data_IF_581084407535
#
_entry.id   IF_581084407535
#
_cell.length_a   1.000
_cell.length_b   1.000
_cell.length_c   1.000
_cell.angle_alpha   90.00
_cell.angle_beta   90.00
_cell.angle_gamma   90.00
#
_symmetry.space_group_name_H-M   'P 1'
#
loop_
_entity.id
_entity.type
_entity.pdbx_description
1 polymer ?
#
# COMPACT_ATOMS: atom_id res chain seq x y z
N UNK A 1 -28.12 -14.88 11.90
CA UNK A 1 -27.44 -13.42 12.41
C UNK A 1 -25.79 -13.18 12.30
N UNK A 2 -25.21 -13.61 11.36
CA UNK A 2 -23.93 -13.65 11.29
C UNK A 2 -24.06 -12.44 10.45
N UNK A 3 -24.70 -13.25 9.13
CA UNK A 3 -24.64 -11.82 7.87
C UNK A 3 -25.40 -10.58 8.01
N UNK A 4 -26.61 -10.87 9.51
CA UNK A 4 -27.23 -9.45 9.51
C UNK A 4 -26.26 -8.26 10.41
N UNK A 5 -25.26 -9.00 11.40
CA UNK A 5 -24.29 -8.13 11.81
C UNK A 5 -22.98 -7.38 11.08
N UNK A 6 -22.84 -8.29 9.98
CA UNK A 6 -21.72 -7.79 9.23
C UNK A 6 -22.70 -7.07 8.19
N UNK A 7 -23.47 -6.83 7.84
CA UNK A 7 -24.23 -6.00 6.84
C UNK A 7 -24.71 -4.75 7.79
N UNK A 8 -24.34 -4.63 8.87
CA UNK A 8 -24.97 -3.62 9.40
C UNK A 8 -23.56 -2.66 10.12
N UNK A 9 -22.56 -3.02 9.94
CA UNK A 9 -21.47 -2.42 10.49
C UNK A 9 -21.35 -1.37 9.15
N UNK A 10 -21.48 -0.75 8.49
CA UNK A 10 -21.64 0.27 7.34
C UNK A 10 -22.68 1.72 7.61
N UNK A 11 -23.51 1.17 8.60
CA UNK A 11 -24.72 1.87 8.67
C UNK A 11 -24.87 2.28 9.80
N UNK A 12 -24.65 2.22 11.08
CA UNK A 12 -25.00 2.10 12.44
C UNK A 12 -23.78 2.75 13.29
N UNK A 13 -24.63 3.63 14.59
CA UNK A 13 -23.17 4.20 15.38
C UNK A 13 -22.65 3.24 15.96
N UNK A 14 -21.20 3.40 16.80
CA UNK A 14 -20.80 2.83 17.44
C UNK A 14 -21.41 1.88 18.50
N UNK A 15 -22.38 2.48 19.31
CA UNK A 15 -23.39 2.01 20.51
C UNK A 15 -24.28 0.95 20.07
N UNK A 16 -24.63 1.36 18.86
CA UNK A 16 -25.65 0.68 17.85
C UNK A 16 -25.00 -1.14 18.06
N UNK A 17 -23.52 -1.01 17.48
CA UNK A 17 -22.66 -2.18 16.82
C UNK A 17 -23.05 -2.74 18.33
N UNK A 18 -22.47 -1.77 19.33
CA UNK A 18 -21.91 -2.58 20.93
C UNK A 18 -23.25 -3.54 21.28
N UNK A 19 -24.49 -2.82 21.15
CA UNK A 19 -25.98 -3.59 21.54
C UNK A 19 -26.30 -5.11 20.49
N UNK A 20 -25.63 -4.44 19.39
CA UNK A 20 -26.02 -5.75 18.59
C UNK A 20 -24.75 -6.78 19.20
N UNK A 21 -23.58 -6.68 19.41
CA UNK A 21 -22.67 -7.57 19.90
C UNK A 21 -23.35 -7.97 21.13
N UNK A 22 -23.91 -7.33 22.15
CA UNK A 22 -24.91 -8.26 23.67
C UNK A 22 -25.41 -8.91 23.16
N UNK A 23 -26.17 -8.55 22.18
CA UNK A 23 -27.79 -9.51 21.79
C UNK A 23 -27.25 -10.57 21.06
N UNK A 24 -25.97 -10.76 20.46
CA UNK A 24 -25.80 -12.09 19.50
C UNK A 24 -24.58 -12.65 21.07
N UNK A 25 -24.33 -12.19 21.77
CA UNK A 25 -23.60 -13.47 23.15
C UNK A 25 -24.66 -13.62 23.64
N UNK A 26 -25.65 -12.84 24.07
CA UNK A 26 -26.63 -13.19 24.82
C UNK A 26 -27.60 -14.34 24.12
N UNK A 27 -27.65 -14.39 22.56
CA UNK A 27 -28.63 -15.27 21.77
C UNK A 27 -27.57 -16.81 21.49
N UNK A 28 -26.07 -16.64 21.47
CA UNK A 28 -25.11 -17.44 21.37
C UNK A 28 -24.22 -17.37 21.63
N UNK A 29 -23.80 -17.65 23.56
CA UNK A 29 -22.90 -17.37 24.16
C UNK A 29 -21.80 -18.50 24.13
N UNK A 30 -21.79 -19.38 23.66
CA UNK A 30 -20.56 -20.62 23.53
C UNK A 30 -20.06 -20.09 22.00
N UNK A 31 -20.35 -19.37 21.53
CA UNK A 31 -19.94 -18.67 19.88
C UNK A 31 -18.76 -17.57 20.43
N UNK A 32 -17.55 -17.44 19.26
CA UNK A 32 -16.67 -16.61 19.85
C UNK A 32 -16.72 -15.45 18.79
N UNK A 33 -17.64 -15.54 17.86
CA UNK A 33 -18.23 -14.35 17.03
C UNK A 33 -18.66 -13.00 18.31
N UNK A 34 -19.40 -13.15 18.73
CA UNK A 34 -19.99 -11.61 19.31
C UNK A 34 -18.65 -11.18 20.27
N UNK A 35 -17.81 -12.41 20.77
CA UNK A 35 -17.29 -11.60 22.20
C UNK A 35 -16.09 -11.00 21.12
N UNK A 36 -15.96 -11.40 19.83
CA UNK A 36 -14.73 -10.64 18.78
C UNK A 36 -15.04 -9.48 18.74
N UNK A 37 -16.53 -9.48 18.57
CA UNK A 37 -16.76 -7.87 17.80
C UNK A 37 -16.84 -6.94 18.93
N UNK A 38 -17.45 -7.39 20.28
CA UNK A 38 -17.51 -6.69 21.18
C UNK A 38 -16.48 -5.84 21.58
N UNK A 39 -14.82 -7.12 21.59
CA UNK A 39 -14.08 -6.76 21.99
C UNK A 39 -13.33 -5.80 21.18
N UNK A 40 -13.43 -5.60 19.50
CA UNK A 40 -13.16 -5.06 18.56
C UNK A 40 -13.64 -3.75 18.87
N UNK A 41 -14.62 -3.45 19.30
CA UNK A 41 -15.41 -2.49 19.76
C UNK A 41 -14.34 -1.17 20.63
N UNK A 42 -14.51 -2.55 21.87
CA UNK A 42 -13.72 -1.85 22.35
C UNK A 42 -12.14 -1.12 22.52
N UNK A 43 -11.62 -2.34 21.79
CA UNK A 43 -10.49 -1.85 21.24
C UNK A 43 -10.65 -0.37 20.80
N UNK A 44 -11.46 -0.32 19.62
CA UNK A 44 -11.28 0.97 19.04
C UNK A 44 -12.07 2.33 19.91
N UNK A 45 -12.44 2.30 21.03
CA UNK A 45 -13.02 3.19 22.07
C UNK A 45 -11.98 3.08 22.88
N UNK A 46 -10.30 2.44 22.93
CA UNK A 46 -9.18 2.43 23.92
C UNK A 46 -9.30 1.66 25.05
N UNK A 47 -10.69 0.74 25.27
CA UNK A 47 -10.90 0.53 26.25
C UNK A 47 -10.24 -1.33 26.67
N UNK A 48 -9.07 -1.14 26.78
CA UNK A 48 -8.62 -2.56 26.23
C UNK A 48 -8.68 -3.67 27.58
N UNK A 49 -9.17 -3.10 28.70
CA UNK A 49 -9.19 -3.66 29.96
C UNK A 49 -10.26 -4.33 30.07
N UNK A 50 -11.38 -3.99 29.39
CA UNK A 50 -12.76 -4.46 29.43
C UNK A 50 -12.63 -5.25 27.99
N UNK A 51 -11.74 -4.89 26.41
CA UNK A 51 -11.83 -5.97 25.85
C UNK A 51 -11.06 -7.55 26.05
N UNK A 52 -10.30 -6.94 26.76
CA UNK A 52 -9.60 -8.43 27.82
C UNK A 52 -10.36 -9.23 28.30
N UNK A 53 -11.04 -8.33 29.39
CA UNK A 53 -12.31 -9.59 30.25
C UNK A 53 -13.26 -9.92 29.29
N UNK A 54 -13.70 -9.61 28.13
CA UNK A 54 -14.75 -9.80 27.43
C UNK A 54 -13.91 -11.25 26.53
N UNK A 55 -12.44 -10.70 26.12
CA UNK A 55 -12.15 -12.03 25.46
C UNK A 55 -11.74 -13.54 26.26
N UNK A 56 -11.46 -13.13 27.49
CA UNK A 56 -11.33 -14.07 28.52
C UNK A 56 -12.77 -14.81 28.90
N UNK A 57 -14.03 -14.24 28.68
CA UNK A 57 -15.09 -14.78 28.85
C UNK A 57 -15.20 -15.15 27.46
N UNK A 58 -15.24 -15.27 26.49
CA UNK A 58 -15.49 -16.10 25.59
C UNK A 58 -14.20 -17.41 25.45
N UNK A 59 -12.94 -17.30 26.20
CA UNK A 59 -12.55 -18.41 26.22
C UNK A 59 -13.22 -19.70 27.29
N UNK A 60 -13.70 -18.66 28.24
CA UNK A 60 -14.39 -19.43 29.01
C UNK A 60 -15.54 -20.55 28.58
N UNK A 61 -16.80 -19.62 27.88
CA UNK A 61 -17.63 -20.02 27.81
C UNK A 61 -17.59 -20.59 26.56
N UNK A 62 -16.84 -20.12 25.60
CA UNK A 62 -17.08 -20.72 23.69
C UNK A 62 -16.71 -22.54 24.03
N UNK A 63 -17.77 -22.89 22.68
CA UNK A 63 -17.48 -24.06 22.58
C UNK A 63 -16.36 -24.90 21.99
N UNK A 64 -16.05 -23.71 21.20
CA UNK A 64 -14.63 -24.39 20.19
C UNK A 64 -13.91 -23.36 21.06
N UNK A 65 -13.05 -24.06 21.81
CA UNK A 65 -11.33 -22.81 22.53
C UNK A 65 -10.81 -22.73 21.63
N UNK A 66 -10.11 -23.16 20.96
CA UNK A 66 -9.04 -23.09 19.53
C UNK A 66 -9.55 -21.13 18.78
N UNK A 67 -11.36 -21.64 18.70
CA UNK A 67 -11.16 -20.32 17.86
C UNK A 67 -11.22 -18.73 18.92
N UNK A 68 -11.58 -18.92 19.92
CA UNK A 68 -11.88 -17.96 20.83
C UNK A 68 -10.10 -17.93 21.08
N UNK A 69 -9.51 -18.82 21.48
CA UNK A 69 -7.93 -17.99 21.38
C UNK A 69 -7.21 -17.89 20.36
N UNK A 70 -7.63 -18.05 19.10
CA UNK A 70 -7.28 -17.41 17.60
C UNK A 70 -7.82 -16.42 17.59
N UNK A 71 -9.31 -15.90 17.77
CA UNK A 71 -9.53 -14.44 17.96
C UNK A 71 -8.89 -13.46 18.67
N UNK A 72 -8.72 -14.21 19.69
CA UNK A 72 -7.91 -13.10 20.91
C UNK A 72 -6.39 -12.89 20.24
N UNK A 73 -5.82 -13.56 19.97
CA UNK A 73 -4.68 -13.91 19.01
C UNK A 73 -4.59 -12.83 18.21
N UNK A 74 -5.60 -12.87 16.99
CA UNK A 74 -5.98 -11.91 15.88
C UNK A 74 -6.34 -10.35 16.23
N UNK A 75 -6.75 -10.39 17.64
CA UNK A 75 -7.13 -8.87 18.32
C UNK A 75 -5.67 -8.27 18.31
N UNK A 76 -4.78 -9.03 19.59
CA UNK A 76 -3.70 -8.42 19.85
C UNK A 76 -3.22 -8.16 19.05
N UNK A 77 -3.01 -8.73 17.85
CA UNK A 77 -1.96 -9.00 16.46
C UNK A 77 -2.20 -7.09 16.02
N UNK A 78 -3.70 -7.33 16.02
CA UNK A 78 -4.17 -5.72 15.36
C UNK A 78 -3.74 -4.54 16.40
N UNK A 79 -4.12 -4.88 16.91
CA UNK A 79 -3.42 -3.63 18.56
C UNK A 79 -2.18 -3.46 17.92
N UNK A 80 -1.44 -4.53 18.26
CA UNK A 80 -0.08 -3.65 17.86
C UNK A 80 0.57 -3.37 16.91
N UNK A 81 -0.11 -3.97 15.30
CA UNK A 81 0.35 -3.43 14.63
C UNK A 81 -0.17 -2.23 14.35
N UNK A 82 -1.46 -1.30 14.32
CA UNK A 82 -1.68 -0.71 13.84
C UNK A 82 -1.95 0.56 15.26
N UNK A 83 -1.39 0.39 16.63
CA UNK A 83 -1.80 0.95 17.62
C UNK A 83 -0.13 1.12 17.84
N UNK A 84 0.53 -0.16 18.16
CA UNK A 84 1.69 -0.05 18.64
C UNK A 84 1.63 -0.87 20.43
N UNK A 85 3.00 -1.27 20.89
CA UNK A 85 3.14 -1.78 22.17
C UNK A 85 2.98 -0.78 23.31
N UNK A 86 3.36 0.57 23.11
CA UNK A 86 3.35 1.28 24.15
C UNK A 86 1.79 1.54 25.10
N UNK A 87 0.82 1.76 23.72
CA UNK A 87 -0.83 1.86 24.78
C UNK A 87 -1.00 0.26 24.70
N UNK A 88 -1.36 0.09 26.42
CA UNK A 88 -1.71 -1.26 26.99
C UNK A 88 -0.49 -2.51 26.75
N UNK A 89 0.77 -2.02 27.55
CA UNK A 89 1.66 -3.15 27.04
C UNK A 89 1.62 -4.99 27.52
N UNK A 90 0.15 -5.25 28.16
CA UNK A 90 -0.37 -6.04 28.74
C UNK A 90 -0.50 -6.97 27.14
N UNK A 91 -0.70 -6.33 26.21
CA UNK A 91 -0.85 -6.94 24.96
C UNK A 91 -0.23 -6.54 23.80
N UNK A 92 0.74 -7.37 23.69
CA UNK A 92 2.07 -7.28 23.15
C UNK A 92 2.49 -8.48 22.20
N UNK A 93 3.14 -8.33 21.09
CA UNK A 93 3.45 -9.35 20.27
C UNK A 93 3.18 -11.20 20.81
N UNK A 94 3.93 -11.27 22.29
CA UNK A 94 4.30 -11.94 22.91
C UNK A 94 3.14 -13.04 23.15
N UNK A 95 2.34 -11.71 23.93
CA UNK A 95 0.75 -12.39 24.20
C UNK A 95 0.29 -12.58 22.68
N UNK A 96 0.09 -12.37 21.80
CA UNK A 96 -0.43 -13.13 20.78
C UNK A 96 -0.17 -14.30 20.21
N UNK A 97 1.44 -14.75 20.02
CA UNK A 97 2.04 -15.57 20.22
C UNK A 97 1.37 -16.93 20.96
N UNK A 98 1.52 -16.56 21.88
CA UNK A 98 0.90 -17.39 22.88
C UNK A 98 -0.20 -18.20 22.53
N UNK A 99 -1.26 -16.94 22.36
CA UNK A 99 -2.59 -16.88 22.10
C UNK A 99 -3.14 -17.79 20.98
N UNK A 100 -1.98 -17.73 20.36
CA UNK A 100 -2.54 -18.71 18.71
C UNK A 100 -2.02 -19.83 18.57
N UNK A 101 -0.83 -19.86 19.14
CA UNK A 101 -0.08 -21.13 19.92
C UNK A 101 -1.13 -22.32 20.94
N UNK A 102 -1.59 -21.57 21.90
CA UNK A 102 -3.08 -22.13 22.29
C UNK A 102 -4.01 -22.76 21.60
N UNK A 103 -4.38 -21.97 20.62
CA UNK A 103 -5.45 -22.32 19.54
C UNK A 103 -4.63 -23.65 18.85
N UNK A 104 -4.01 -23.36 18.52
CA UNK A 104 -3.37 -24.44 17.44
C UNK A 104 -3.44 -26.13 18.14
N UNK A 105 -1.94 -25.64 19.47
CA UNK A 105 -2.29 -27.03 20.45
C UNK A 105 -3.86 -27.52 20.76
N UNK A 106 -4.66 -26.73 21.02
CA UNK A 106 -6.23 -27.09 20.63
C UNK A 106 -6.70 -27.84 19.45
N UNK A 107 -6.15 -27.50 18.13
CA UNK A 107 -6.83 -27.53 17.22
C UNK A 107 -5.90 -27.44 15.78
N UNK A 108 -5.24 -28.13 15.38
CA UNK A 108 -4.00 -28.44 14.50
C UNK A 108 -4.68 -27.54 13.48
N UNK A 109 -5.25 -26.27 13.37
CA UNK A 109 -5.27 -25.88 11.89
C UNK A 109 -4.49 -24.69 11.29
N UNK A 110 -4.56 -24.78 9.72
CA UNK A 110 -3.31 -24.20 9.19
C UNK A 110 -3.68 -22.53 9.06
N UNK A 111 -5.10 -22.27 9.86
CA UNK A 111 -4.84 -20.82 10.29
C UNK A 111 -4.01 -19.96 11.42
N UNK A 112 -4.06 -20.81 12.46
CA UNK A 112 -3.31 -20.83 13.51
C UNK A 112 -1.72 -20.62 13.32
N UNK A 113 -1.44 -21.50 12.63
CA UNK A 113 -0.03 -21.28 11.97
C UNK A 113 0.28 -20.07 11.47
N UNK A 114 -0.72 -19.38 10.22
CA UNK A 114 -0.67 -18.18 9.57
C UNK A 114 -0.66 -17.14 10.43
N UNK A 115 -1.19 -17.27 11.44
CA UNK A 115 -0.94 -16.23 12.54
C UNK A 115 -0.13 -16.04 13.61
N UNK A 116 0.55 -17.44 13.61
CA UNK A 116 2.03 -17.26 13.87
C UNK A 116 3.07 -16.62 13.18
N UNK A 117 2.67 -17.03 11.92
CA UNK A 117 4.13 -16.45 11.29
C UNK A 117 3.73 -14.93 10.74
N UNK A 118 2.36 -14.74 10.85
CA UNK A 118 2.47 -13.03 10.91
C UNK A 118 2.74 -12.49 12.45
N UNK A 119 2.70 -13.01 12.98
CA UNK A 119 2.94 -12.33 14.72
C UNK A 119 4.39 -12.46 14.47
N UNK A 120 5.07 -13.61 14.31
CA UNK A 120 6.60 -13.72 14.08
C UNK A 120 7.05 -12.37 13.16
N UNK A 121 6.79 -12.34 12.36
CA UNK A 121 6.94 -11.35 11.11
C UNK A 121 7.08 -9.80 12.01
N UNK A 122 6.37 -9.52 12.78
CA UNK A 122 5.54 -8.39 13.53
C UNK A 122 6.70 -8.11 14.41
N UNK A 123 7.18 -9.41 15.23
CA UNK A 123 8.95 -9.55 16.15
C UNK A 123 9.49 -9.51 15.51
N UNK A 124 10.03 -9.08 13.94
CA UNK A 124 11.01 -9.14 13.28
C UNK A 124 11.75 -10.94 12.68
N UNK A 125 10.89 -11.35 14.02
CA UNK A 125 12.07 -13.06 13.50
C UNK A 125 10.87 -13.59 11.94
N UNK A 126 12.21 -12.89 11.21
CA UNK A 126 11.51 -13.21 9.69
C UNK A 126 12.00 -14.38 9.30
N UNK A 127 12.84 -15.21 10.33
CA UNK A 127 13.29 -16.29 9.58
C UNK A 127 12.15 -17.37 9.94
N UNK A 128 11.91 -17.12 10.78
CA UNK A 128 10.75 -17.95 11.57
C UNK A 128 9.27 -17.72 10.77
N UNK A 129 9.21 -16.40 10.72
CA UNK A 129 7.86 -16.49 9.62
C UNK A 129 8.16 -16.82 8.54
N UNK A 130 8.72 -16.38 7.49
CA UNK A 130 9.33 -17.08 6.28
C UNK A 130 8.97 -19.15 6.47
N UNK A 131 9.49 -19.47 7.19
CA UNK A 131 9.38 -21.01 7.32
C UNK A 131 8.16 -21.33 7.83
N UNK A 132 7.18 -20.67 8.49
CA UNK A 132 5.84 -21.07 8.82
C UNK A 132 5.06 -20.68 7.36
N UNK A 133 5.22 -19.43 6.62
CA UNK A 133 4.55 -19.50 5.46
C UNK A 133 4.87 -20.56 4.49
N UNK A 134 5.98 -20.82 4.43
CA UNK A 134 6.61 -22.19 3.34
C UNK A 134 6.09 -23.21 4.25
N UNK A 135 6.02 -23.70 4.89
CA UNK A 135 4.92 -25.01 5.88
C UNK A 135 3.37 -24.77 4.68
N UNK A 136 2.88 -23.49 5.21
CA UNK A 136 1.76 -23.52 4.88
C UNK A 136 1.26 -23.75 3.45
N UNK A 137 2.52 -23.31 2.24
CA UNK A 137 2.27 -23.69 0.85
C UNK A 137 1.98 -24.61 0.58
N UNK A 138 2.10 -25.90 1.78
CA UNK A 138 2.30 -27.26 1.39
C UNK A 138 0.89 -27.65 1.14
N UNK A 139 -0.62 -26.44 2.35
CA UNK A 139 -1.38 -27.06 2.62
C UNK A 139 -2.54 -26.35 1.89
N UNK A 140 -3.94 -26.73 2.52
CA UNK A 140 -4.87 -25.87 1.99
C UNK A 140 -5.07 -24.66 1.58
N UNK A 141 -4.50 -24.04 2.61
CA UNK A 141 -3.90 -22.42 2.91
C UNK A 141 -2.97 -22.03 1.96
N UNK A 142 -2.74 -22.84 0.91
CA UNK A 142 -1.81 -22.47 -0.24
C UNK A 142 -2.50 -21.25 -0.86
N UNK A 143 -1.75 -20.16 -0.97
CA UNK A 143 -2.95 -18.83 -1.33
C UNK A 143 -1.79 -18.07 -2.33
N UNK A 144 -2.02 -16.99 -2.97
CA UNK A 144 -0.67 -15.65 -3.59
C UNK A 144 -0.33 -14.82 -2.36
N UNK A 145 -1.58 -14.86 -1.34
CA UNK A 145 -1.24 -14.13 0.43
C UNK A 145 0.26 -14.60 1.04
N UNK A 146 0.24 -16.27 0.99
CA UNK A 146 1.43 -16.53 1.90
C UNK A 146 2.39 -16.63 1.00
N UNK A 147 2.32 -16.73 -0.12
CA UNK A 147 3.78 -16.75 -1.19
C UNK A 147 4.15 -14.92 -1.22
N UNK A 148 3.16 -14.12 -1.25
CA UNK A 148 3.60 -12.48 -1.19
C UNK A 148 4.02 -12.81 0.22
N UNK A 149 3.58 -13.08 1.37
CA UNK A 149 3.53 -12.60 3.08
C UNK A 149 5.60 -13.75 3.49
N UNK A 150 5.57 -14.70 2.30
CA UNK A 150 6.98 -15.43 2.63
C UNK A 150 7.86 -14.67 2.01
N UNK A 151 8.09 -13.73 0.60
CA UNK A 151 8.66 -12.83 -0.32
C UNK A 151 8.60 -11.59 0.83
N UNK A 152 8.08 -11.27 1.63
CA UNK A 152 8.12 -9.92 2.75
C UNK A 152 9.08 -10.62 3.48
N UNK A 153 8.85 -11.80 4.10
CA UNK A 153 9.95 -11.97 4.97
C UNK A 153 11.18 -12.28 4.82
N UNK A 154 11.37 -12.70 3.72
CA UNK A 154 13.09 -12.85 2.31
C UNK A 154 13.19 -11.92 2.52
N UNK A 155 12.52 -10.99 2.29
CA UNK A 155 12.71 -9.65 1.65
C UNK A 155 13.55 -8.36 3.05
N UNK A 156 13.01 -8.77 4.19
CA UNK A 156 13.72 -8.48 5.19
C UNK A 156 14.91 -8.86 5.84
N UNK A 157 14.77 -10.30 5.21
CA UNK A 157 16.34 -10.80 5.52
C UNK A 157 17.39 -10.40 4.29
N UNK A 158 17.15 -9.57 3.49
CA UNK A 158 17.99 -9.56 2.02
C UNK A 158 18.33 -10.32 1.44
N UNK A 159 17.26 -11.11 1.08
CA UNK A 159 17.64 -12.14 0.72
C UNK A 159 17.94 -11.83 -0.97
N UNK A 160 18.86 -12.44 -1.82
CA UNK A 160 19.20 -12.12 -3.20
C UNK A 160 17.64 -12.11 -3.97
N UNK A 161 17.82 -11.34 -5.43
CA UNK A 161 17.16 -11.26 -6.41
C UNK A 161 16.46 -12.24 -6.41
N UNK A 162 17.13 -13.53 -7.85
CA UNK A 162 16.10 -14.92 -7.44
C UNK A 162 15.43 -15.32 -6.90
N UNK A 163 15.97 -15.49 -5.30
CA UNK A 163 14.61 -15.91 -4.66
C UNK A 163 13.01 -15.02 -4.29
N UNK A 164 13.39 -13.98 -4.51
CA UNK A 164 12.56 -13.08 -3.95
C UNK A 164 11.87 -12.95 -5.71
N UNK A 165 12.41 -13.40 -6.27
CA UNK A 165 11.52 -13.39 -7.65
C UNK A 165 10.78 -14.59 -7.83
N UNK A 166 11.37 -15.69 -7.28
CA UNK A 166 10.81 -16.78 -7.44
C UNK A 166 9.45 -17.07 -5.93
N UNK A 167 9.27 -16.53 -5.30
CA UNK A 167 8.44 -16.16 -4.51
C UNK A 167 7.05 -15.11 -4.71
N UNK A 168 7.48 -14.29 -5.73
CA UNK A 168 6.84 -13.51 -5.95
C UNK A 168 6.17 -14.16 -7.61
N UNK A 169 6.70 -14.50 -8.48
CA UNK A 169 6.26 -15.27 -9.00
C UNK A 169 5.10 -16.69 -8.81
N UNK A 170 5.41 -17.29 -7.73
CA UNK A 170 4.36 -17.94 -6.83
C UNK A 170 3.59 -17.31 -6.50
N UNK A 171 3.68 -16.05 -6.19
CA UNK A 171 2.30 -15.33 -5.61
C UNK A 171 1.46 -14.88 -6.54
N UNK A 172 1.78 -14.39 -7.94
CA UNK A 172 1.26 -14.50 -9.13
C UNK A 172 0.36 -15.50 -9.40
N UNK A 173 1.29 -16.72 -9.72
CA UNK A 173 0.72 -17.98 -10.33
C UNK A 173 -0.84 -18.21 -9.13
N UNK A 174 -0.60 -17.93 -8.88
CA UNK A 174 -1.30 -18.92 -7.08
C UNK A 174 -2.63 -18.11 -7.04
N UNK A 175 -2.29 -16.77 -7.52
CA UNK A 175 -3.82 -15.68 -7.69
C UNK A 175 -4.09 -15.70 -8.74
N UNK A 176 -3.65 -16.17 -9.69
CA UNK A 176 -4.55 -16.03 -11.21
C UNK A 176 -5.28 -17.05 -11.03
N UNK A 177 -4.79 -18.46 -10.43
CA UNK A 177 -6.05 -19.71 -10.32
C UNK A 177 -6.98 -19.05 -9.84
N UNK A 178 -6.73 -18.78 -8.58
CA UNK A 178 -7.83 -18.31 -7.48
C UNK A 178 -8.77 -16.90 -7.60
N UNK A 179 -7.99 -16.05 -8.73
CA UNK A 179 -8.82 -14.96 -9.17
C UNK A 179 -8.20 -13.63 -8.33
N UNK A 180 -7.57 -13.66 -7.52
CA UNK A 180 -7.08 -12.80 -7.01
C UNK A 180 -5.49 -12.02 -6.96
N UNK A 181 -5.34 -12.04 -8.14
CA UNK A 181 -3.55 -11.77 -8.69
C UNK A 181 -3.30 -10.06 -8.28
N UNK A 182 -4.66 -9.33 -8.60
CA UNK A 182 -4.11 -7.81 -8.54
C UNK A 182 -2.98 -7.36 -8.00
N UNK A 183 -3.25 -7.73 -6.21
CA UNK A 183 -2.22 -7.42 -5.40
C UNK A 183 -0.75 -7.92 -5.64
N UNK A 184 -1.16 -9.14 -6.11
CA UNK A 184 0.50 -9.92 -6.42
C UNK A 184 1.00 -9.13 -7.80
N UNK A 185 1.07 -8.75 -8.36
CA UNK A 185 0.79 -7.93 -9.75
C UNK A 185 1.61 -6.45 -9.38
N UNK A 186 0.86 -6.19 -8.59
CA UNK A 186 1.56 -4.46 -8.52
C UNK A 186 2.69 -4.68 -7.33
N UNK A 187 2.70 -5.42 -6.14
CA UNK A 187 3.97 -5.84 -5.59
C UNK A 187 5.06 -6.74 -6.39
N UNK A 188 4.53 -6.91 -7.55
CA UNK A 188 5.63 -7.98 -8.11
C UNK A 188 6.33 -6.52 -9.13
N UNK A 189 5.46 -5.89 -9.74
CA UNK A 189 6.16 -4.50 -10.57
C UNK A 189 6.77 -4.23 -9.96
N UNK A 190 6.57 -3.56 -8.59
CA UNK A 190 7.69 -2.17 -7.60
C UNK A 190 8.76 -2.94 -7.56
N UNK A 191 8.49 -4.44 -7.06
CA UNK A 191 9.74 -4.97 -7.00
C UNK A 191 10.95 -5.34 -7.96
N UNK A 192 10.22 -5.27 -9.41
CA UNK A 192 10.84 -5.32 -10.56
C UNK A 192 11.44 -3.84 -10.84
N UNK A 193 10.76 -3.24 -10.86
CA UNK A 193 10.93 -1.75 -11.07
C UNK A 193 12.39 -0.83 -10.50
N UNK A 194 12.42 -1.38 -9.10
CA UNK A 194 13.33 -1.41 -7.96
C UNK A 194 14.70 -1.97 -8.27
N UNK A 195 14.56 -3.00 -8.90
CA UNK A 195 15.54 -3.98 -10.07
C UNK A 195 16.18 -3.08 -11.18
N UNK A 196 15.27 -2.40 -11.75
CA UNK A 196 15.99 -1.93 -13.12
C UNK A 196 14.93 -2.82 -14.15
N UNK A 197 14.10 -3.74 -13.93
CA UNK A 197 13.91 -4.70 -14.82
C UNK A 197 11.98 -3.87 -15.41
N UNK A 198 12.35 -2.66 -16.08
CA UNK A 198 11.68 -1.65 -16.42
C UNK A 198 10.20 -2.39 -16.90
N UNK A 199 10.84 -3.56 -18.40
CA UNK A 199 9.88 -3.59 -19.33
C UNK A 199 8.82 -4.95 -18.50
N UNK A 200 9.32 -5.38 -17.53
CA UNK A 200 8.91 -6.46 -16.82
C UNK A 200 8.17 -5.79 -15.87
N UNK A 201 8.49 -5.05 -14.59
CA UNK A 201 7.83 -4.03 -14.28
C UNK A 201 6.55 -3.31 -15.07
N UNK A 202 6.33 -2.98 -16.15
CA UNK A 202 5.89 -2.31 -16.99
C UNK A 202 4.25 -3.30 -17.63
N UNK A 203 5.08 -4.31 -17.86
CA UNK A 203 3.91 -5.36 -17.92
C UNK A 203 2.83 -6.11 -16.61
N UNK A 204 3.69 -6.20 -15.34
CA UNK A 204 2.61 -5.89 -14.13
C UNK A 204 2.17 -5.26 -13.59
N UNK A 205 2.51 -3.81 -14.22
CA UNK A 205 1.36 -2.63 -13.61
C UNK A 205 0.24 -2.68 -14.59
N UNK A 206 0.46 -2.84 -15.99
CA UNK A 206 -0.87 -3.05 -16.94
C UNK A 206 -1.55 -4.27 -16.57
N UNK A 207 -1.03 -5.70 -16.29
CA UNK A 207 -1.97 -6.64 -15.45
C UNK A 207 -2.54 -5.88 -14.54
N UNK A 208 -1.93 -5.19 -13.27
CA UNK A 208 -2.64 -4.78 -12.33
C UNK A 208 -3.88 -3.85 -12.35
N UNK A 209 -3.50 -3.35 -13.33
CA UNK A 209 -4.73 -1.86 -14.28
C UNK A 209 -5.59 -2.34 -14.30
N UNK A 210 -5.48 -3.46 -15.38
CA UNK A 210 -6.55 -4.37 -16.44
C UNK A 210 -7.71 -5.28 -15.00
N UNK A 211 -6.89 -5.31 -13.92
CA UNK A 211 -7.56 -6.08 -12.97
C UNK A 211 -8.42 -5.14 -12.11
N UNK A 212 -7.71 -4.50 -11.70
CA UNK A 212 -8.04 -3.50 -10.46
C UNK A 212 -8.67 -2.26 -10.43
N UNK A 213 -8.23 -1.72 -11.79
CA UNK A 213 -8.63 -0.34 -12.05
C UNK A 213 -8.55 0.97 -11.00
N UNK A 214 -6.74 0.91 -10.64
CA UNK A 214 -6.79 1.99 -9.60
C UNK A 214 -6.81 3.04 -9.65
N UNK A 215 -7.20 3.71 -8.17
CA UNK A 215 -7.55 5.25 -8.39
C UNK A 215 -6.28 6.35 -7.53
N UNK A 216 -5.04 5.36 -6.94
CA UNK A 216 -4.21 5.81 -6.30
C UNK A 216 -3.23 6.71 -7.69
N UNK A 217 -2.83 8.27 -7.39
CA UNK A 217 -1.76 8.94 -7.94
C UNK A 217 -0.75 8.20 -8.26
N UNK A 218 0.06 7.42 -7.08
CA UNK A 218 1.12 7.03 -6.98
C UNK A 218 1.16 5.85 -8.06
N UNK A 219 -0.17 4.48 -8.24
CA UNK A 219 0.47 4.03 -9.44
C UNK A 219 0.02 4.94 -10.94
N UNK A 220 -0.23 5.61 -10.67
CA UNK A 220 -0.26 6.35 -12.12
C UNK A 220 1.34 6.45 -12.28
N UNK A 221 1.77 7.42 -11.24
CA UNK A 221 3.26 8.00 -11.73
C UNK A 221 4.16 6.70 -11.75
N UNK A 222 4.04 5.68 -10.58
CA UNK A 222 5.25 4.94 -11.05
C UNK A 222 4.99 3.72 -12.16
N UNK A 223 4.06 3.91 -12.85
CA UNK A 223 3.96 3.32 -14.55
C UNK A 223 4.74 4.21 -15.48
N UNK A 224 4.14 5.73 -15.26
CA UNK A 224 4.54 6.66 -15.68
C UNK A 224 5.83 6.70 -16.07
N UNK A 225 7.04 6.12 -14.95
CA UNK A 225 8.94 6.08 -14.97
C UNK A 225 8.98 5.41 -15.62
N UNK A 226 7.98 4.23 -15.40
CA UNK A 226 8.41 3.21 -16.81
C UNK A 226 8.20 3.67 -18.04
N UNK A 227 6.96 4.16 -18.46
CA UNK A 227 7.20 4.13 -19.58
C UNK A 227 7.69 5.16 -20.35
N UNK A 228 8.45 6.41 -19.31
CA UNK A 228 9.56 7.06 -19.70
C UNK A 228 10.92 6.64 -19.65
N UNK A 229 10.98 5.70 -19.23
CA UNK A 229 12.09 5.06 -19.66
C UNK A 229 12.08 4.06 -20.81
N UNK A 230 11.28 4.22 -21.33
CA UNK A 230 10.76 2.78 -22.20
C UNK A 230 10.99 3.87 -23.60
N UNK A 231 10.80 4.89 -23.11
CA UNK A 231 10.20 6.22 -24.26
C UNK A 231 8.65 5.76 -24.90
N UNK A 232 8.05 5.43 -23.76
CA UNK A 232 6.45 5.44 -24.45
C UNK A 232 5.82 6.36 -23.95
N UNK A 233 5.99 7.20 -24.86
CA UNK A 233 5.44 8.56 -24.82
C UNK A 233 4.07 8.74 -24.57
N UNK A 234 3.72 8.33 -25.61
CA UNK A 234 1.42 8.40 -25.52
C UNK A 234 1.27 7.80 -24.12
N UNK A 235 1.50 6.97 -23.99
CA UNK A 235 1.14 5.93 -22.29
C UNK A 235 1.47 7.32 -21.29
N UNK A 236 2.84 7.35 -21.41
CA UNK A 236 3.48 8.26 -20.22
C UNK A 236 2.45 9.53 -20.29
N UNK A 237 2.43 10.36 -21.02
CA UNK A 237 1.01 11.45 -21.47
C UNK A 237 0.42 11.21 -20.86
N UNK A 238 -0.49 10.06 -20.61
CA UNK A 238 -1.89 9.72 -19.95
C UNK A 238 -1.50 9.50 -18.93
N UNK A 239 -0.51 8.82 -17.54
CA UNK A 239 -0.77 8.38 -16.95
C UNK A 239 -0.37 9.47 -16.05
N UNK A 240 0.86 10.50 -16.48
CA UNK A 240 1.08 11.51 -15.99
C UNK A 240 -0.01 12.89 -16.01
N UNK A 241 -0.70 12.81 -16.81
CA UNK A 241 -2.10 13.91 -16.80
C UNK A 241 -3.17 12.66 -15.55
N UNK A 242 -3.28 11.68 -15.47
CA UNK A 242 -3.75 11.06 -14.83
C UNK A 242 -3.40 11.76 -13.03
N UNK A 243 -2.51 11.27 -13.37
CA UNK A 243 -1.59 11.22 -11.71
C UNK A 243 -2.05 13.02 -10.95
N UNK A 244 -1.80 14.02 -12.18
CA UNK A 244 -1.88 15.24 -11.64
C UNK A 244 -3.62 15.78 -11.53
N UNK A 245 -4.68 14.74 -12.21
CA UNK A 245 -5.79 15.21 -11.81
C UNK A 245 -6.64 14.62 -10.64
N UNK A 246 -5.93 12.98 -10.28
CA UNK A 246 -5.83 12.31 -8.71
C UNK A 246 -4.84 13.52 -7.88
N UNK A 247 -4.28 13.88 -7.79
CA UNK A 247 -3.30 14.73 -6.93
C UNK A 247 -3.15 16.01 -7.65
N UNK A 248 -4.44 17.29 -7.32
CA UNK A 248 -3.79 18.56 -8.30
C UNK A 248 -3.11 19.45 -7.79
N UNK A 249 -2.59 18.60 -6.57
CA UNK A 249 -1.98 20.34 -5.46
C UNK A 249 -0.33 19.91 -5.61
N UNK A 250 -0.11 18.74 -5.78
CA UNK A 250 1.39 18.45 -6.01
C UNK A 250 2.36 18.94 -7.09
N UNK A 251 2.93 19.92 -7.33
CA UNK A 251 3.65 21.13 -8.46
C UNK A 251 4.74 19.47 -8.74
N UNK A 252 5.27 19.15 -8.62
CA UNK A 252 5.68 18.18 -9.05
C UNK A 252 5.70 17.47 -10.04
N UNK A 253 4.03 16.65 -9.73
CA UNK A 253 3.64 16.26 -10.61
C UNK A 253 3.76 16.68 -12.54
N UNK A 254 3.01 18.10 -11.91
CA UNK A 254 2.82 19.16 -13.48
C UNK A 254 4.14 19.46 -13.55
N UNK A 255 5.20 19.46 -13.37
CA UNK A 255 6.40 19.83 -13.89
C UNK A 255 6.99 18.32 -14.58
N UNK A 256 6.59 17.63 -14.11
CA UNK A 256 6.93 16.69 -14.98
C UNK A 256 6.30 16.26 -15.93
N UNK A 257 4.86 16.73 -16.11
CA UNK A 257 4.25 16.86 -17.08
C UNK A 257 4.63 17.68 -18.64
N UNK A 258 5.00 19.24 -17.63
CA UNK A 258 5.28 19.99 -19.01
C UNK A 258 7.29 19.43 -19.69
N UNK A 259 7.64 18.86 -18.80
CA UNK A 259 8.86 18.03 -19.25
C UNK A 259 8.46 17.35 -20.46
N UNK A 260 7.44 16.45 -19.98
CA UNK A 260 7.32 15.73 -20.80
C UNK A 260 6.64 16.36 -22.20
N UNK A 261 5.83 17.07 -22.27
CA UNK A 261 5.19 18.14 -23.10
C UNK A 261 6.15 18.74 -23.70
N UNK A 262 7.42 19.09 -23.44
CA UNK A 262 8.67 19.83 -23.86
C UNK A 262 9.16 18.83 -24.75
N UNK A 263 9.29 17.47 -24.30
CA UNK A 263 9.96 16.41 -25.24
C UNK A 263 9.13 16.25 -26.30
N UNK A 264 7.81 16.07 -26.49
CA UNK A 264 7.14 15.52 -27.33
C UNK A 264 6.83 16.92 -28.14
N UNK A 265 6.99 18.03 -27.80
CA UNK A 265 6.71 19.19 -28.93
C UNK A 265 5.46 19.71 -28.54
N UNK A 266 4.87 19.49 -27.50
CA UNK A 266 2.89 19.77 -27.05
C UNK A 266 3.59 21.11 -26.19
N UNK A 267 4.43 21.95 -26.94
CA UNK A 267 4.86 22.93 -26.42
C UNK A 267 3.83 23.92 -25.51
N UNK A 268 1.93 24.14 -25.92
CA UNK A 268 0.93 24.92 -25.80
C UNK A 268 0.19 23.89 -24.41
N UNK A 269 0.24 23.12 -24.38
CA UNK A 269 -0.09 21.87 -22.99
C UNK A 269 1.48 21.97 -21.97
N UNK A 270 2.35 22.09 -22.23
CA UNK A 270 3.66 22.15 -21.26
C UNK A 270 3.35 23.12 -20.60
N UNK A 271 3.43 24.55 -21.52
CA UNK A 271 2.97 25.78 -20.66
C UNK A 271 2.01 25.57 -19.66
N UNK A 272 1.16 25.56 -19.80
CA UNK A 272 -0.11 25.11 -19.24
C UNK A 272 0.00 24.38 -18.06
N UNK A 273 0.77 23.33 -18.08
CA UNK A 273 1.42 22.70 -16.53
C UNK A 273 2.17 23.44 -16.24
N UNK A 274 3.50 24.05 -16.59
CA UNK A 274 4.32 24.76 -15.79
C UNK A 274 4.10 25.62 -15.05
N UNK A 275 2.94 26.32 -15.83
CA UNK A 275 1.92 27.51 -14.84
C UNK A 275 1.37 26.98 -13.74
N UNK A 276 0.55 25.91 -13.92
CA UNK A 276 0.25 24.79 -12.86
C UNK A 276 1.29 24.75 -11.80
N UNK A 277 2.23 24.38 -12.11
CA UNK A 277 3.22 24.01 -10.96
C UNK A 277 3.64 25.14 -10.65
N UNK A 278 4.12 26.35 -11.41
CA UNK A 278 4.56 27.84 -10.28
C UNK A 278 3.08 28.16 -9.38
N UNK A 279 1.85 28.27 -10.04
CA UNK A 279 0.66 28.68 -9.00
C UNK A 279 0.44 27.68 -8.19
N UNK A 280 0.94 26.28 -8.06
CA UNK A 280 1.20 25.74 -6.23
C UNK A 280 2.49 25.95 -5.91
N UNK A 281 3.58 26.14 -6.27
CA UNK A 281 5.07 26.60 -5.81
C UNK A 281 5.63 27.50 -6.60
N UNK A 282 5.65 28.59 -5.92
CA UNK A 282 5.70 29.84 -6.52
C UNK A 282 7.05 29.77 -6.16
N UNK A 283 7.76 29.19 -5.54
CA UNK A 283 9.33 29.14 -5.12
C UNK A 283 10.16 27.80 -6.08
N UNK A 284 9.19 27.03 -6.75
CA UNK A 284 10.31 26.23 -7.27
C UNK A 284 10.28 26.28 -8.85
N UNK A 285 12.13 26.14 -8.78
CA UNK A 285 12.62 26.37 -9.70
C UNK A 285 12.39 26.03 -11.16
N UNK A 286 12.40 24.33 -11.37
CA UNK A 286 12.11 23.90 -12.19
C UNK A 286 11.21 24.26 -12.76
N UNK A 287 9.76 24.84 -11.93
CA UNK A 287 8.49 25.22 -12.84
C UNK A 287 8.92 26.65 -14.19
N UNK A 288 9.60 27.35 -13.44
CA UNK A 288 9.85 28.49 -14.17
C UNK A 288 10.97 28.54 -15.05
N UNK A 289 12.03 27.83 -15.03
CA UNK A 289 12.87 26.66 -15.80
C UNK A 289 12.20 26.27 -17.36
N UNK A 290 11.40 25.37 -16.64
CA UNK A 290 10.33 24.42 -17.71
C UNK A 290 9.40 25.78 -18.79
N UNK A 291 8.92 26.55 -18.15
CA UNK A 291 8.45 27.84 -18.88
C UNK A 291 8.89 28.17 -19.37
N UNK A 292 10.54 28.79 -18.99
CA UNK A 292 11.59 29.99 -20.00
C UNK A 292 11.91 28.59 -21.16
N UNK A 293 12.08 27.43 -20.88
CA UNK A 293 12.24 26.52 -22.44
C UNK A 293 11.21 26.60 -23.28
N UNK A 294 10.23 26.36 -22.80
CA UNK A 294 8.92 26.07 -23.73
C UNK A 294 8.46 27.10 -24.39
N UNK A 295 8.60 28.60 -23.76
CA UNK A 295 8.35 30.13 -24.38
C UNK A 295 9.28 29.94 -25.29
N UNK A 296 10.37 29.91 -25.32
CA UNK A 296 11.74 29.91 -26.46
C UNK A 296 11.18 29.16 -26.95
N UNK A 297 11.14 27.79 -27.13
CA UNK A 297 10.64 26.87 -27.93
C UNK A 297 9.74 27.34 -29.21
N UNK A 298 8.82 28.29 -28.48
CA UNK A 298 7.89 29.04 -29.18
C UNK A 298 8.16 30.48 -30.00
N UNK A 299 9.39 30.79 -29.60
CA UNK A 299 10.01 32.21 -30.60
C UNK A 299 9.37 33.05 -29.10
N UNK A 300 8.82 33.13 -27.82
CA UNK A 300 8.41 33.88 -27.30
C UNK A 300 9.40 34.21 -26.34
N UNK A 301 10.40 34.85 -26.86
CA UNK A 301 11.93 35.46 -26.28
C UNK A 301 12.35 36.17 -25.07
N UNK A 302 11.52 37.17 -25.03
CA UNK A 302 11.02 38.39 -23.55
C UNK A 302 10.54 37.51 -22.59
N UNK A 303 9.41 36.44 -22.69
CA UNK A 303 8.72 35.84 -21.78
C UNK A 303 9.82 34.86 -20.91
N UNK A 304 10.12 34.44 -22.06
CA UNK A 304 11.16 32.78 -22.18
C UNK A 304 12.65 33.31 -21.01
N UNK A 305 12.93 35.02 -21.56
CA UNK A 305 14.02 35.10 -20.73
C UNK A 305 14.03 35.84 -19.33
N UNK A 306 12.72 36.13 -19.19
CA UNK A 306 11.95 36.44 -17.83
C UNK A 306 11.85 35.01 -17.41
N UNK A 307 11.29 34.03 -17.61
CA UNK A 307 11.06 33.17 -16.76
C UNK A 307 12.62 32.56 -16.74
N UNK A 308 13.03 32.49 -17.62
CA UNK A 308 14.73 32.23 -17.02
C UNK A 308 15.42 32.53 -16.24
N UNK A 309 15.16 33.54 -15.85
CA UNK A 309 16.27 34.52 -15.54
C UNK A 309 15.43 34.43 -13.93
N UNK A 310 14.30 34.21 -13.32
CA UNK A 310 13.21 33.98 -12.28
C UNK A 310 14.06 32.43 -11.65
N UNK A 311 13.99 31.44 -12.76
CA UNK A 311 14.69 30.26 -11.83
C UNK A 311 16.32 30.27 -11.16
N UNK A 312 17.03 31.17 -12.49
CA UNK A 312 18.29 31.23 -11.99
C UNK A 312 18.42 32.18 -10.30
N UNK A 313 17.38 33.54 -10.16
CA UNK A 313 16.76 33.59 -9.04
C UNK A 313 16.57 33.07 -8.01
N UNK A 314 16.00 31.53 -8.41
CA UNK A 314 15.54 30.83 -7.13
C UNK A 314 16.97 29.51 -6.93
N UNK A 315 17.63 29.85 -7.74
CA UNK A 315 18.60 28.66 -7.78
C UNK A 315 19.10 28.40 -8.70
N UNK A 316 18.18 27.99 -9.75
CA UNK A 316 18.57 26.69 -10.61
C UNK A 316 20.04 27.31 -11.56
N UNK A 317 21.20 26.25 -11.56
CA UNK A 317 22.26 26.69 -11.96
C UNK A 317 22.21 26.02 -13.34
N UNK A 318 20.97 24.99 -14.08
CA UNK A 318 21.26 25.35 -15.30
C UNK A 318 21.04 26.54 -16.39
N UNK A 319 20.17 27.53 -16.03
CA UNK A 319 19.71 28.52 -16.51
C UNK A 319 20.66 29.15 -17.58
N UNK A 320 22.07 29.35 -17.34
CA UNK A 320 23.36 29.98 -18.25
C UNK A 320 23.10 29.16 -19.71
N UNK A 321 23.05 27.97 -19.37
CA UNK A 321 23.36 27.36 -20.22
C UNK A 321 22.00 27.33 -20.98
N UNK A 322 20.70 27.47 -21.17
CA UNK A 322 19.56 27.71 -21.92
C UNK A 322 19.64 29.45 -22.44
N UNK A 323 19.59 30.39 -21.66
CA UNK A 323 19.83 31.60 -22.38
C UNK A 323 21.48 31.83 -23.25
N UNK A 324 21.84 31.30 -23.48
CA UNK A 324 22.79 30.82 -24.19
C UNK A 324 22.30 29.78 -25.47
N UNK A 325 22.12 29.20 -25.37
CA UNK A 325 21.15 28.22 -26.48
C UNK A 325 20.21 28.94 -27.36
N UNK A 326 19.12 29.38 -26.63
CA UNK A 326 17.71 30.17 -27.50
C UNK A 326 18.21 31.66 -27.79
N UNK A 327 20.16 32.07 -27.34
CA UNK A 327 20.45 33.40 -27.58
C UNK A 327 19.52 35.10 -26.97
N UNK A 328 19.40 34.28 -25.81
CA UNK A 328 18.33 35.32 -24.84
C UNK A 328 19.75 36.41 -24.02
N UNK A 329 20.52 36.15 -23.84
CA UNK A 329 21.65 36.97 -23.44
C UNK A 329 21.34 38.52 -23.14
#
# INVERSE_FOLDING_TARGET
AITMMTLSKGQKSADDNMKYADEFIGKFPTSSFGYKEKAALLVNKQQFEEAEKVMQESIKKCSKKNEAHGDFADLIYQKVAYVGDSIYPAWNADKALQEAQKAYSIKAEPLYKHQEGKINYLKKDYQKAYDLFMELTKTPMNSGEIWYEAAQAKSQLKAPYDELKVLLDSAVSVGVRTKMAAPYYLARANFLDAQGKTREALADYNMYDSIARPIAPTFFYARYKCEMKLRQWQQALLDIARTCYLNPNEPTYFAEWASLDLRVKRYDEGISAAEACIRLAPEYADGYLLLGILQAEKGKKEEAKGNLLKAKELGDTRVDEYLKKYKLN
#
